data_IF_891257289696
#
_entry.id   IF_891257289696
#
_cell.length_a   1.000
_cell.length_b   1.000
_cell.length_c   1.000
_cell.angle_alpha   90.00
_cell.angle_beta   90.00
_cell.angle_gamma   90.00
#
_symmetry.space_group_name_H-M   'P 1'
#
loop_
_entity.id
_entity.type
_entity.pdbx_description
1 polymer ?
#
# COMPACT_ATOMS: atom_id res chain seq x y z
N UNK A 1 12.18 -56.20 7.30
CA UNK A 1 13.06 -55.02 7.48
C UNK A 1 13.33 -53.85 5.99
N UNK A 2 13.31 -52.80 6.39
CA UNK A 2 13.17 -51.60 5.51
C UNK A 2 12.36 -52.08 4.19
N UNK A 3 11.02 -51.23 4.54
CA UNK A 3 10.31 -50.73 3.41
C UNK A 3 10.61 -49.43 3.46
N UNK A 4 11.15 -49.08 1.99
CA UNK A 4 11.29 -47.61 1.29
C UNK A 4 10.45 -47.14 0.71
N UNK A 5 9.79 -46.38 1.38
CA UNK A 5 8.38 -45.29 0.91
C UNK A 5 9.77 -43.81 0.05
N UNK A 6 9.64 -43.74 -0.90
CA UNK A 6 9.59 -42.72 -1.19
C UNK A 6 8.63 -41.59 -0.56
N UNK A 7 9.20 -40.10 0.16
CA UNK A 7 8.17 -39.23 0.28
C UNK A 7 8.15 -38.50 -0.99
N UNK A 8 7.25 -38.67 -1.64
CA UNK A 8 6.42 -37.66 -2.69
C UNK A 8 6.82 -36.41 -1.91
N UNK A 9 7.40 -35.68 -2.09
CA UNK A 9 7.30 -34.03 -2.11
C UNK A 9 5.63 -33.70 -1.79
N UNK A 10 4.90 -33.28 -1.26
CA UNK A 10 3.66 -32.74 -0.66
C UNK A 10 4.19 -31.43 -1.00
N UNK A 11 3.93 -30.93 -2.40
CA UNK A 11 3.63 -29.47 -2.94
C UNK A 11 2.59 -28.94 -2.04
N UNK A 12 2.60 -28.44 -0.91
CA UNK A 12 2.04 -27.05 -0.52
C UNK A 12 1.12 -26.73 -1.34
N UNK A 13 -0.35 -27.40 -1.05
CA UNK A 13 -1.24 -26.99 -2.01
C UNK A 13 -1.54 -25.56 -1.52
N UNK A 14 -0.83 -24.07 -2.36
CA UNK A 14 -1.11 -22.59 -2.23
C UNK A 14 -2.55 -23.18 -2.23
N UNK A 15 -3.03 -22.49 -1.18
CA UNK A 15 -4.53 -21.66 -0.96
C UNK A 15 -5.01 -20.47 -2.29
N UNK A 16 -5.86 -21.17 -2.25
CA UNK A 16 -6.39 -20.02 -3.94
C UNK A 16 -6.27 -18.88 -3.33
N UNK A 17 -5.39 -18.19 -4.20
CA UNK A 17 -5.90 -17.03 -4.07
C UNK A 17 -7.22 -15.90 -4.38
N UNK A 18 -7.89 -15.88 -3.72
CA UNK A 18 -9.26 -15.12 -3.64
C UNK A 18 -9.33 -13.75 -3.59
N UNK A 19 -8.83 -13.25 -4.56
CA UNK A 19 -8.39 -11.55 -4.78
C UNK A 19 -9.03 -11.13 -6.01
N UNK A 20 -10.35 -11.61 -6.06
CA UNK A 20 -11.31 -11.08 -7.03
C UNK A 20 -12.56 -10.50 -6.31
N UNK A 21 -12.52 -9.16 -5.55
CA UNK A 21 -14.02 -8.43 -5.63
C UNK A 21 -15.03 -7.75 -6.41
N UNK A 22 -16.03 -8.78 -6.59
CA UNK A 22 -16.72 -8.56 -7.73
C UNK A 22 -16.95 -7.00 -7.49
N UNK A 23 -18.05 -6.71 -6.34
CA UNK A 23 -18.41 -5.25 -6.06
C UNK A 23 -17.61 -4.10 -6.92
N UNK A 24 -16.44 -3.96 -6.19
CA UNK A 24 -15.50 -3.20 -6.67
C UNK A 24 -15.13 -2.73 -8.13
N UNK A 25 -14.78 -4.03 -8.98
CA UNK A 25 -14.28 -4.44 -10.44
C UNK A 25 -16.15 -3.71 -11.32
N UNK A 26 -17.20 -4.14 -10.67
CA UNK A 26 -18.79 -3.46 -10.80
C UNK A 26 -18.70 -1.93 -10.95
N UNK A 27 -17.85 -1.43 -10.06
CA UNK A 27 -18.04 0.36 -10.29
C UNK A 27 -16.72 0.77 -10.58
N UNK A 28 -15.96 0.12 -11.20
CA UNK A 28 -14.68 0.30 -12.09
C UNK A 28 -14.79 0.65 -13.22
N UNK A 29 -13.86 2.22 -13.25
CA UNK A 29 -13.60 2.27 -14.75
C UNK A 29 -12.40 1.09 -15.34
N UNK A 30 -12.57 -0.01 -16.08
CA UNK A 30 -11.37 -0.61 -16.29
C UNK A 30 -10.44 -0.36 -16.71
N UNK A 31 -8.98 -0.23 -16.56
CA UNK A 31 -7.68 -0.05 -17.01
C UNK A 31 -6.87 -1.42 -17.98
N UNK A 32 -5.73 -0.86 -18.72
CA UNK A 32 -5.08 -2.18 -19.28
C UNK A 32 -5.12 -3.27 -18.88
N UNK A 33 -4.53 -3.19 -17.77
CA UNK A 33 -4.29 -4.80 -16.46
C UNK A 33 -5.56 -5.24 -16.25
N UNK A 34 -6.95 -4.60 -16.10
CA UNK A 34 -7.99 -4.85 -15.09
C UNK A 34 -8.84 -5.80 -16.66
N UNK A 35 -8.65 -5.17 -17.83
CA UNK A 35 -8.99 -6.20 -18.81
C UNK A 35 -8.37 -7.23 -18.97
N UNK A 36 -6.90 -7.29 -18.67
CA UNK A 36 -6.18 -8.42 -18.95
C UNK A 36 -6.45 -9.72 -17.55
N UNK A 37 -6.68 -8.99 -16.70
CA UNK A 37 -7.45 -9.51 -15.44
C UNK A 37 -8.90 -10.41 -15.66
N UNK A 38 -9.82 -9.88 -16.36
CA UNK A 38 -10.96 -10.28 -16.59
C UNK A 38 -10.81 -11.18 -17.63
N UNK A 39 -10.47 -11.12 -18.54
CA UNK A 39 -9.99 -11.87 -19.59
C UNK A 39 -9.00 -13.69 -18.72
N UNK A 40 -8.09 -13.50 -18.19
CA UNK A 40 -7.92 -14.24 -17.07
C UNK A 40 -8.70 -15.08 -16.25
N UNK A 41 -9.72 -14.41 -15.22
CA UNK A 41 -10.24 -14.85 -14.94
C UNK A 41 -11.80 -15.59 -15.64
N UNK A 42 -11.96 -15.01 -16.62
CA UNK A 42 -13.41 -15.45 -17.54
C UNK A 42 -12.57 -17.08 -18.09
N UNK A 43 -11.63 -17.66 -17.68
CA UNK A 43 -11.17 -19.03 -18.40
C UNK A 43 -11.01 -19.52 -16.73
N UNK A 44 -11.38 -19.14 -15.83
CA UNK A 44 -11.38 -19.49 -14.07
C UNK A 44 -12.06 -21.04 -14.18
N UNK A 45 -11.80 -21.95 -13.60
CA UNK A 45 -12.56 -23.19 -13.22
C UNK A 45 -13.93 -22.61 -11.80
N UNK A 46 -13.57 -21.29 -11.24
CA UNK A 46 -14.72 -20.86 -10.68
C UNK A 46 -15.79 -20.23 -11.49
N UNK A 47 -16.88 -20.72 -11.88
CA UNK A 47 -17.73 -20.01 -12.48
C UNK A 47 -18.52 -18.57 -11.97
N UNK A 48 -18.29 -18.60 -10.98
CA UNK A 48 -19.11 -17.47 -10.03
C UNK A 48 -18.14 -16.19 -10.51
N UNK A 49 -16.68 -16.47 -10.38
CA UNK A 49 -15.98 -15.49 -10.54
C UNK A 49 -15.75 -15.71 -12.48
N UNK A 50 -15.57 -16.50 -13.10
CA UNK A 50 -15.75 -16.27 -14.42
C UNK A 50 -16.75 -15.62 -15.33
N UNK A 51 -17.75 -15.48 -14.64
CA UNK A 51 -19.44 -15.00 -15.12
C UNK A 51 -19.44 -13.63 -14.56
N UNK A 52 -18.80 -13.44 -13.48
CA UNK A 52 -18.50 -11.80 -13.13
C UNK A 52 -17.65 -11.52 -13.91
N UNK A 53 -16.33 -11.87 -14.17
CA UNK A 53 -15.34 -11.06 -14.51
C UNK A 53 -16.08 -11.05 -16.09
N UNK A 54 -16.68 -11.69 -16.80
CA UNK A 54 -17.20 -11.91 -18.45
C UNK A 54 -18.29 -10.69 -18.12
N UNK A 55 -19.22 -10.04 -16.96
CA UNK A 55 -20.03 -9.21 -16.94
C UNK A 55 -19.73 -7.77 -16.83
N UNK A 56 -18.54 -7.71 -15.98
CA UNK A 56 -17.65 -6.79 -15.61
C UNK A 56 -17.16 -6.05 -17.28
N UNK A 57 -16.37 -6.93 -17.41
CA UNK A 57 -15.90 -6.77 -19.14
C UNK A 57 -16.76 -6.59 -19.96
N UNK A 58 -17.79 -7.03 -20.45
CA UNK A 58 -18.76 -6.60 -21.17
C UNK A 58 -19.58 -5.40 -21.09
N UNK A 59 -19.71 -4.66 -19.60
CA UNK A 59 -20.28 -3.44 -19.52
C UNK A 59 -19.40 -2.39 -19.77
N UNK A 60 -17.57 -2.83 -19.34
CA UNK A 60 -16.44 -1.69 -20.14
C UNK A 60 -16.47 -1.11 -21.58
N UNK A 61 -16.78 -2.29 -22.05
CA UNK A 61 -17.20 -1.98 -24.03
C UNK A 61 -18.05 -1.44 -23.99
N UNK A 62 -19.45 -2.09 -23.50
CA UNK A 62 -20.56 -1.22 -24.00
C UNK A 62 -20.01 0.44 -23.76
N UNK A 63 -19.31 0.82 -22.31
CA UNK A 63 -18.99 2.47 -22.13
C UNK A 63 -17.91 2.97 -23.25
N UNK A 64 -17.17 1.87 -23.77
CA UNK A 64 -16.01 2.60 -24.41
C UNK A 64 -16.37 1.87 -25.98
N UNK A 65 -17.68 1.99 -26.11
CA UNK A 65 -18.33 2.61 -27.77
C UNK A 65 -17.95 0.73 -28.63
N UNK A 66 -17.93 0.19 -27.75
CA UNK A 66 -17.52 -1.05 -28.39
C UNK A 66 -18.81 -1.97 -28.34
N UNK A 67 -19.84 -2.00 -28.88
CA UNK A 67 -21.37 -2.34 -28.24
C UNK A 67 -21.38 -3.86 -28.65
N UNK A 68 -20.81 -3.97 -29.87
CA UNK A 68 -21.00 -5.56 -30.02
C UNK A 68 -20.50 -6.50 -29.24
N UNK A 69 -19.03 -6.52 -28.77
CA UNK A 69 -18.28 -6.92 -28.09
C UNK A 69 -19.27 -7.29 -26.81
N UNK A 70 -19.63 -5.81 -26.28
CA UNK A 70 -19.77 -5.69 -24.84
C UNK A 70 -21.43 -6.44 -24.70
N UNK A 71 -22.66 -6.40 -25.74
CA UNK A 71 -23.50 -6.72 -25.28
C UNK A 71 -23.43 -8.42 -25.79
N UNK A 72 -22.29 -9.08 -26.16
CA UNK A 72 -22.54 -10.60 -26.24
C UNK A 72 -21.61 -10.76 -24.89
N UNK A 73 -20.75 -10.55 -24.74
CA UNK A 73 -20.01 -10.53 -23.36
C UNK A 73 -21.42 -10.16 -21.74
N UNK A 74 -21.76 -9.59 -22.14
CA UNK A 74 -23.02 -9.67 -21.15
C UNK A 74 -24.09 -10.47 -21.22
N UNK A 75 -24.35 -10.53 -22.61
CA UNK A 75 -25.51 -11.63 -22.75
C UNK A 75 -25.36 -13.32 -22.46
N UNK A 76 -23.59 -13.29 -22.74
CA UNK A 76 -23.46 -14.94 -21.99
C UNK A 76 -23.19 -15.51 -20.57
N UNK A 77 -22.61 -14.11 -19.80
CA UNK A 77 -22.00 -14.37 -18.61
C UNK A 77 -23.32 -14.27 -17.89
N UNK A 78 -24.46 -13.26 -18.12
CA UNK A 78 -25.93 -13.42 -17.13
C UNK A 78 -26.63 -15.06 -16.59
N UNK A 79 -25.90 -15.30 -16.15
CA UNK A 79 -26.09 -16.75 -15.61
C UNK A 79 -26.76 -16.36 -14.12
N UNK A 80 -27.89 -16.40 -13.79
CA UNK A 80 -28.61 -16.20 -12.19
C UNK A 80 -27.99 -16.72 -11.48
N UNK A 81 -27.64 -18.55 -11.29
CA UNK A 81 -27.48 -19.47 -10.76
C UNK A 81 -25.74 -19.25 -9.97
N UNK A 82 -25.19 -18.10 -10.93
CA UNK A 82 -23.65 -18.30 -10.26
C UNK A 82 -23.50 -17.06 -9.78
N UNK A 83 -24.28 -16.17 -9.62
CA UNK A 83 -23.96 -15.11 -9.36
C UNK A 83 -25.06 -14.33 -7.66
N UNK A 84 -23.89 -13.24 -7.33
CA UNK A 84 -24.40 -12.96 -5.78
C UNK A 84 -25.37 -11.98 -6.69
N UNK A 85 -26.35 -11.77 -5.57
CA UNK A 85 -27.58 -10.34 -5.53
C UNK A 85 -27.01 -9.87 -6.47
N UNK A 86 -26.01 -8.86 -5.67
CA UNK A 86 -25.45 -7.74 -6.48
C UNK A 86 -25.17 -7.59 -7.85
N UNK A 87 -24.04 -8.62 -8.04
CA UNK A 87 -24.02 -8.79 -9.43
C UNK A 87 -25.10 -9.11 -10.09
N UNK A 88 -25.48 -9.87 -10.05
CA UNK A 88 -27.02 -10.54 -10.64
C UNK A 88 -27.79 -8.74 -11.28
N UNK A 89 -28.13 -8.30 -9.72
CA UNK A 89 -28.99 -6.59 -10.08
C UNK A 89 -27.92 -6.06 -11.30
N UNK A 90 -26.86 -5.89 -11.06
CA UNK A 90 -25.76 -5.18 -11.70
C UNK A 90 -25.97 -5.67 -12.96
N UNK A 91 -25.85 -6.61 -13.22
CA UNK A 91 -25.72 -7.74 -14.73
C UNK A 91 -26.41 -7.36 -15.67
N UNK A 92 -28.03 -7.25 -14.79
CA UNK A 92 -29.17 -7.01 -15.43
C UNK A 92 -29.72 -5.54 -16.43
N UNK A 93 -29.43 -4.72 -14.76
CA UNK A 93 -29.12 -3.10 -15.33
C UNK A 93 -28.43 -3.15 -16.36
N UNK A 94 -26.90 -3.26 -16.67
CA UNK A 94 -25.90 -3.40 -17.74
C UNK A 94 -26.27 -3.85 -18.81
N UNK A 95 -26.93 -5.35 -19.03
CA UNK A 95 -28.00 -6.06 -20.32
C UNK A 95 -29.05 -5.30 -20.35
N UNK A 96 -29.38 -4.42 -19.94
CA UNK A 96 -30.78 -3.63 -20.70
C UNK A 96 -30.15 -2.29 -21.03
N UNK A 97 -29.29 -1.95 -20.47
CA UNK A 97 -28.50 -0.58 -21.10
C UNK A 97 -28.27 -1.08 -22.72
N UNK A 98 -27.25 -2.06 -22.29
CA UNK A 98 -26.84 -2.18 -23.55
C UNK A 98 -27.55 -2.74 -24.85
N UNK A 99 -28.95 -3.75 -24.69
CA UNK A 99 -29.83 -4.27 -25.38
C UNK A 99 -30.54 -2.81 -26.03
N UNK A 100 -30.95 -1.95 -24.97
CA UNK A 100 -31.36 -0.31 -25.90
C UNK A 100 -30.53 0.20 -26.61
N UNK A 101 -29.35 0.51 -26.34
CA UNK A 101 -28.08 0.92 -27.26
C UNK A 101 -28.04 0.14 -28.39
N UNK A 102 -28.09 -1.24 -28.31
CA UNK A 102 -28.42 -2.19 -29.40
C UNK A 102 -28.99 -2.45 -30.48
N UNK A 103 -30.71 -1.71 -29.90
CA UNK A 103 -31.61 -1.59 -30.42
C UNK A 103 -32.93 -3.16 -30.07
N UNK A 104 -32.08 -3.93 -29.37
CA UNK A 104 -32.69 -5.63 -28.84
C UNK A 104 -33.83 -5.13 -28.00
N UNK A 105 -35.34 -4.77 -28.51
CA UNK A 105 -36.69 -4.96 -27.95
C UNK A 105 -36.76 -5.48 -27.32
N UNK A 106 -36.69 -7.02 -27.68
CA UNK A 106 -37.40 -8.18 -27.12
C UNK A 106 -36.14 -8.56 -25.41
N UNK A 107 -35.08 -7.88 -25.40
CA UNK A 107 -34.04 -8.36 -24.23
C UNK A 107 -34.12 -6.93 -23.72
N UNK A 108 -34.20 -5.81 -23.88
CA UNK A 108 -34.73 -4.58 -23.04
C UNK A 108 -36.09 -4.92 -22.52
N UNK A 109 -37.14 -5.30 -23.03
CA UNK A 109 -38.17 -5.60 -22.66
C UNK A 109 -37.77 -6.94 -21.40
N UNK A 110 -37.50 -7.50 -21.86
CA UNK A 110 -37.43 -8.77 -20.35
C UNK A 110 -36.42 -8.30 -19.28
N UNK A 111 -35.54 -7.68 -19.60
CA UNK A 111 -34.51 -7.16 -18.34
C UNK A 111 -35.17 -6.08 -17.55
N UNK A 112 -36.38 -5.06 -18.08
CA UNK A 112 -36.90 -4.11 -17.47
C UNK A 112 -37.74 -4.95 -16.64
N UNK A 113 -38.28 -5.58 -17.07
CA UNK A 113 -39.21 -7.22 -16.16
C UNK A 113 -39.01 -7.47 -14.89
N UNK A 114 -38.03 -7.86 -15.26
CA UNK A 114 -36.97 -8.46 -14.26
C UNK A 114 -36.72 -7.30 -12.68
N UNK A 115 -35.84 -5.69 -13.78
CA UNK A 115 -35.87 -5.02 -12.71
C UNK A 115 -36.69 -4.56 -12.26
N UNK A 116 -37.92 -4.32 -12.40
CA UNK A 116 -39.23 -3.21 -11.85
C UNK A 116 -39.71 -4.74 -10.62
N UNK A 117 -39.44 -6.32 -10.65
CA UNK A 117 -39.97 -7.12 -9.78
C UNK A 117 -39.21 -7.35 -8.38
N UNK A 118 -37.53 -6.95 -8.82
CA UNK A 118 -36.94 -6.33 -7.63
C UNK A 118 -37.04 -5.54 -6.17
N UNK A 119 -37.22 -6.28 -5.29
CA UNK A 119 -37.53 -6.14 -4.21
C UNK A 119 -36.10 -5.47 -3.54
N UNK A 120 -36.41 -3.96 -2.55
CA UNK A 120 -35.37 -2.99 -2.79
C UNK A 120 -34.97 -3.19 -1.14
N UNK A 121 -34.49 -4.46 -1.03
CA UNK A 121 -33.14 -4.22 -0.04
C UNK A 121 -31.93 -3.29 0.51
N UNK A 122 -31.29 -3.35 0.89
CA UNK A 122 -29.76 -2.75 1.25
C UNK A 122 -28.74 -3.08 -0.08
N UNK A 123 -28.88 -4.61 -0.34
CA UNK A 123 -28.13 -4.78 -1.39
C UNK A 123 -28.74 -4.07 -3.43
N UNK A 124 -29.94 -4.29 -2.83
CA UNK A 124 -30.54 -4.22 -4.59
C UNK A 124 -30.29 -1.94 -4.33
N UNK A 125 -30.50 -1.61 -3.12
CA UNK A 125 -30.58 -0.52 -3.08
C UNK A 125 -29.21 0.00 -3.78
N UNK A 126 -27.90 -0.30 -3.07
CA UNK A 126 -26.63 -0.19 -3.36
C UNK A 126 -26.58 -0.41 -4.54
N UNK A 127 -26.49 -1.69 -5.54
CA UNK A 127 -26.82 -1.78 -6.73
C UNK A 127 -27.12 -0.45 -7.71
N UNK A 128 -28.87 -0.54 -7.38
CA UNK A 128 -29.53 0.62 -8.46
C UNK A 128 -28.53 2.09 -7.85
N UNK A 129 -27.84 2.08 -6.93
CA UNK A 129 -27.30 3.67 -6.67
C UNK A 129 -26.04 3.71 -7.04
N UNK A 130 -25.42 2.45 -7.68
CA UNK A 130 -24.13 2.44 -7.80
C UNK A 130 -23.93 2.51 -9.91
N UNK A 131 -25.05 1.71 -10.01
CA UNK A 131 -25.53 2.16 -11.36
C UNK A 131 -25.97 3.83 -11.98
N UNK A 132 -27.00 4.11 -10.98
CA UNK A 132 -26.88 5.40 -11.37
C UNK A 132 -25.70 6.48 -11.73
N UNK A 133 -25.16 6.73 -10.36
CA UNK A 133 -23.93 7.31 -9.96
C UNK A 133 -22.96 7.22 -11.52
N UNK A 134 -22.86 5.99 -11.85
CA UNK A 134 -21.49 5.37 -13.06
C UNK A 134 -22.62 5.83 -14.42
N UNK A 135 -23.51 6.32 -14.58
CA UNK A 135 -24.38 6.49 -15.78
C UNK A 135 -24.56 8.39 -15.08
N UNK A 136 -23.91 8.92 -14.71
CA UNK A 136 -24.28 10.69 -14.16
C UNK A 136 -25.53 10.69 -13.71
N UNK A 137 -26.62 10.01 -13.45
CA UNK A 137 -28.04 10.13 -13.55
C UNK A 137 -28.10 10.79 -12.06
N UNK A 138 -29.28 11.96 -11.89
CA UNK A 138 -29.68 12.77 -10.77
C UNK A 138 -30.78 11.51 -10.53
N UNK A 139 -30.54 11.01 -8.47
CA UNK A 139 -31.93 10.48 -8.05
C UNK A 139 -32.50 11.19 -7.41
N UNK A 140 -33.77 11.45 -7.03
CA UNK A 140 -34.55 11.39 -6.11
C UNK A 140 -35.25 10.17 -5.41
N UNK A 141 -34.47 10.60 -3.82
CA UNK A 141 -34.33 9.87 -2.82
C UNK A 141 -36.18 8.47 -2.89
N UNK A 142 -36.90 9.26 -3.53
CA UNK A 142 -38.17 8.55 -3.52
C UNK A 142 -38.84 7.34 -4.55
N UNK A 143 -37.71 7.54 -5.82
CA UNK A 143 -37.41 6.46 -6.79
C UNK A 143 -36.25 5.88 -7.37
N UNK A 144 -35.40 5.40 -6.39
CA UNK A 144 -33.78 4.71 -7.19
C UNK A 144 -34.05 3.73 -8.24
N UNK A 145 -35.50 2.87 -8.45
CA UNK A 145 -35.42 2.85 -9.88
C UNK A 145 -35.78 3.31 -11.27
N UNK A 146 -35.87 4.54 -10.91
CA UNK A 146 -36.17 5.82 -12.39
C UNK A 146 -35.34 6.21 -13.04
N UNK A 147 -34.09 5.30 -12.68
CA UNK A 147 -32.65 5.34 -13.40
C UNK A 147 -32.94 4.88 -14.93
N UNK A 148 -33.54 4.58 -15.37
CA UNK A 148 -34.08 3.54 -16.46
C UNK A 148 -34.59 4.46 -17.69
N UNK A 149 -34.42 5.49 -17.71
CA UNK A 149 -35.35 6.55 -18.74
C UNK A 149 -34.47 7.62 -18.91
N UNK A 150 -33.77 7.99 -20.24
CA UNK A 150 -33.51 8.88 -21.09
C UNK A 150 -32.33 9.58 -20.77
N UNK A 151 -31.63 9.94 -21.80
CA UNK A 151 -30.80 10.68 -22.55
C UNK A 151 -29.67 11.62 -22.00
N UNK A 152 -28.58 11.42 -22.67
CA UNK A 152 -27.34 12.00 -23.14
C UNK A 152 -27.22 13.30 -23.65
N UNK A 153 -26.06 13.86 -24.04
CA UNK A 153 -24.99 13.78 -23.45
C UNK A 153 -23.95 15.33 -22.87
N UNK A 154 -22.94 15.47 -22.36
CA UNK A 154 -21.46 16.18 -22.98
C UNK A 154 -20.84 15.81 -21.65
N UNK A 155 -19.87 15.80 -21.45
CA UNK A 155 -18.57 15.36 -22.31
C UNK A 155 -17.29 16.05 -21.85
N UNK A 156 -16.08 15.96 -21.73
CA UNK A 156 -14.88 16.42 -21.72
C UNK A 156 -13.93 15.70 -21.37
N UNK A 157 -12.65 15.76 -21.97
CA UNK A 157 -11.26 14.94 -22.33
C UNK A 157 -10.35 15.43 -21.55
N UNK A 158 -9.22 13.73 -21.92
CA UNK A 158 -8.33 13.85 -20.98
C UNK A 158 -7.09 15.17 -21.37
N UNK A 159 -6.24 15.13 -20.13
CA UNK A 159 -4.44 16.00 -20.34
C UNK A 159 -4.00 14.78 -20.19
N UNK A 160 -3.31 13.92 -20.74
CA UNK A 160 -2.02 13.71 -20.27
C UNK A 160 -0.79 14.43 -18.92
N UNK A 161 0.13 14.24 -18.51
CA UNK A 161 0.98 14.88 -18.37
C UNK A 161 1.86 13.47 -18.54
N UNK A 162 3.15 13.92 -19.56
CA UNK A 162 4.32 13.02 -19.77
C UNK A 162 4.87 12.72 -18.52
N UNK A 163 5.08 11.41 -18.05
CA UNK A 163 6.21 11.36 -16.83
C UNK A 163 7.10 10.59 -17.96
N UNK A 164 8.10 11.59 -18.82
CA UNK A 164 9.22 11.04 -19.69
C UNK A 164 11.04 11.24 -18.75
N UNK A 165 11.73 10.75 -18.91
CA UNK A 165 12.53 9.94 -20.10
C UNK A 165 13.16 9.22 -19.68
N UNK A 166 13.28 7.90 -19.81
CA UNK A 166 14.69 7.02 -19.33
C UNK A 166 15.97 7.77 -19.62
N UNK A 167 16.82 8.43 -18.92
CA UNK A 167 17.92 8.47 -19.12
C UNK A 167 18.96 7.19 -19.15
N UNK A 168 19.78 6.97 -20.35
CA UNK A 168 20.45 6.05 -20.27
C UNK A 168 21.90 5.95 -19.16
N UNK A 169 21.93 4.59 -19.09
CA UNK A 169 23.27 4.27 -18.29
C UNK A 169 24.50 4.65 -18.53
N UNK A 170 24.70 5.56 -17.35
CA UNK A 170 25.86 6.05 -17.01
C UNK A 170 26.57 5.03 -16.41
N UNK A 171 28.14 4.54 -17.37
CA UNK A 171 29.32 4.13 -17.05
C UNK A 171 29.86 4.61 -16.15
N UNK A 172 29.77 5.35 -14.61
CA UNK A 172 31.05 5.93 -14.22
C UNK A 172 31.92 4.92 -13.62
N UNK A 173 33.18 4.74 -14.33
CA UNK A 173 34.43 4.44 -13.80
C UNK A 173 34.72 5.11 -12.70
N UNK A 174 34.95 4.21 -11.31
CA UNK A 174 35.64 4.42 -10.14
C UNK A 174 37.05 4.71 -10.07
N UNK A 175 37.77 5.75 -10.14
CA UNK A 175 39.38 5.66 -10.05
C UNK A 175 39.61 6.33 -9.11
N UNK A 176 40.73 5.32 -8.50
CA UNK A 176 41.47 5.02 -7.17
C UNK A 176 41.18 5.81 -6.02
N UNK A 177 40.61 5.01 -4.97
CA UNK A 177 40.33 5.67 -3.40
C UNK A 177 42.17 5.85 -3.09
N UNK A 178 42.67 7.04 -1.80
CA UNK A 178 43.88 7.05 -1.08
C UNK A 178 43.63 5.49 -0.42
N UNK A 179 44.82 5.49 0.69
CA UNK A 179 45.01 4.60 1.60
C UNK A 179 43.94 5.13 2.65
N UNK A 180 42.89 4.87 3.06
CA UNK A 180 42.43 5.34 3.86
C UNK A 180 42.99 4.57 5.50
N UNK A 181 42.69 5.79 6.43
CA UNK A 181 42.80 4.52 7.78
C UNK A 181 42.07 3.92 8.29
N UNK A 182 42.69 2.53 8.70
CA UNK A 182 41.30 1.34 9.53
C UNK A 182 40.45 1.93 10.48
N UNK A 183 39.36 1.42 10.27
CA UNK A 183 38.44 1.46 11.40
C UNK A 183 38.02 0.65 12.30
N UNK A 184 38.17 0.23 13.28
CA UNK A 184 37.72 -0.79 13.90
C UNK A 184 36.47 -0.53 15.06
N UNK A 185 35.46 -1.19 14.60
CA UNK A 185 34.18 -0.85 15.33
C UNK A 185 33.76 -2.74 16.33
N UNK A 186 33.26 -1.97 17.44
CA UNK A 186 32.81 -2.89 18.34
C UNK A 186 31.38 -2.88 18.16
N UNK A 187 30.37 -4.49 18.38
CA UNK A 187 29.21 -4.30 18.06
C UNK A 187 28.87 -5.07 19.07
N UNK A 188 27.88 -4.70 19.51
CA UNK A 188 26.59 -5.39 20.73
C UNK A 188 25.20 -5.92 20.38
N UNK A 189 25.04 -6.49 20.48
CA UNK A 189 23.42 -6.93 20.24
C UNK A 189 23.39 -6.90 18.83
N UNK A 190 24.32 -7.75 18.10
CA UNK A 190 24.23 -8.12 16.72
C UNK A 190 23.32 -9.01 16.30
N UNK A 191 22.74 -10.17 17.10
CA UNK A 191 21.33 -11.01 16.88
C UNK A 191 20.03 -9.99 16.51
N UNK A 192 19.77 -8.89 17.52
CA UNK A 192 18.82 -8.16 17.46
C UNK A 192 18.55 -7.62 16.32
N UNK A 193 19.61 -7.28 15.60
CA UNK A 193 18.98 -6.64 13.84
C UNK A 193 20.37 -7.35 13.15
N UNK A 194 20.61 -8.57 12.19
CA UNK A 194 21.16 -9.09 11.60
C UNK A 194 21.09 -8.14 10.35
N UNK A 195 20.16 -7.75 10.01
CA UNK A 195 20.21 -7.31 8.45
C UNK A 195 20.97 -5.89 8.84
N UNK A 196 20.98 -5.02 9.95
CA UNK A 196 21.82 -3.79 9.90
C UNK A 196 23.30 -3.91 9.98
N UNK A 197 23.63 -5.13 10.42
CA UNK A 197 25.19 -6.17 10.30
C UNK A 197 25.04 -6.48 9.20
N UNK A 198 24.73 -7.51 8.15
CA UNK A 198 24.88 -7.81 7.02
C UNK A 198 25.22 -6.61 6.11
N UNK A 199 24.06 -5.56 6.03
CA UNK A 199 24.30 -3.95 5.04
C UNK A 199 26.09 -3.45 5.54
N UNK A 200 25.93 -3.50 6.96
CA UNK A 200 27.46 -2.53 7.21
C UNK A 200 28.45 -3.19 6.67
N UNK A 201 28.64 -4.96 6.85
CA UNK A 201 29.75 -5.57 5.69
C UNK A 201 29.04 -5.61 4.58
N UNK A 202 28.18 -5.75 3.88
CA UNK A 202 28.20 -5.58 2.32
C UNK A 202 29.03 -3.67 2.14
N UNK A 203 28.47 -2.54 2.89
CA UNK A 203 28.93 -1.53 3.11
C UNK A 203 30.36 -1.50 2.93
N UNK A 204 30.74 -2.23 3.54
CA UNK A 204 31.96 -1.91 3.51
C UNK A 204 33.08 -2.66 2.40
N UNK A 205 32.46 -3.65 2.27
CA UNK A 205 33.26 -4.13 0.58
C UNK A 205 32.84 -3.77 -0.33
N UNK A 206 31.82 -2.99 -0.57
CA UNK A 206 31.43 -1.94 -1.98
C UNK A 206 32.26 -0.42 -2.01
N UNK A 207 32.49 -0.08 -0.87
CA UNK A 207 32.97 1.19 -0.71
C UNK A 207 34.88 1.33 -0.50
N UNK A 208 34.94 -0.03 -0.86
CA UNK A 208 36.69 -0.87 -0.34
C UNK A 208 37.11 -0.14 0.76
N UNK A 209 36.39 -0.12 2.27
CA UNK A 209 36.82 0.74 2.92
C UNK A 209 37.24 -0.68 4.00
N UNK A 210 38.47 0.23 4.69
CA UNK A 210 39.28 -0.59 5.56
C UNK A 210 38.47 -0.76 7.17
N UNK A 211 37.66 -1.29 7.74
CA UNK A 211 36.64 -1.42 8.47
C UNK A 211 36.30 -2.85 8.85
N UNK A 212 37.06 -3.23 10.37
CA UNK A 212 37.36 -4.19 10.87
C UNK A 212 35.92 -3.97 12.09
N UNK A 213 34.89 -5.12 11.74
CA UNK A 213 33.80 -5.11 12.70
C UNK A 213 34.82 -6.40 13.66
N UNK A 214 34.15 -6.20 15.05
CA UNK A 214 34.44 -7.11 15.90
C UNK A 214 33.48 -7.45 17.17
N UNK A 215 32.55 -8.74 16.91
CA UNK A 215 31.67 -8.94 17.47
C UNK A 215 32.16 -9.39 19.63
N UNK A 216 33.23 -9.84 19.36
CA UNK A 216 33.79 -10.40 20.58
C UNK A 216 33.93 -9.27 22.08
N UNK A 217 33.83 -7.77 21.77
CA UNK A 217 34.05 -6.63 22.57
C UNK A 217 35.29 -6.73 23.25
N UNK A 218 36.14 -8.01 23.50
CA UNK A 218 37.51 -8.09 24.07
C UNK A 218 38.36 -6.88 23.89
N UNK A 219 38.43 -5.89 22.38
CA UNK A 219 39.85 -5.45 22.77
C UNK A 219 39.49 -3.60 23.20
N UNK A 220 40.32 -3.32 23.11
CA UNK A 220 40.59 -1.83 23.87
C UNK A 220 40.61 -1.13 22.71
N UNK A 221 40.78 -1.37 21.18
CA UNK A 221 41.42 -0.35 20.58
C UNK A 221 40.48 0.15 19.68
N UNK A 222 38.95 0.00 20.23
CA UNK A 222 38.13 0.39 19.44
C UNK A 222 37.47 1.97 19.02
N UNK A 223 37.72 1.93 17.69
CA UNK A 223 37.23 3.39 17.25
C UNK A 223 35.99 4.24 17.57
N UNK A 224 34.57 2.97 17.46
CA UNK A 224 33.27 3.04 17.81
C UNK A 224 32.85 2.29 18.42
N UNK A 225 32.00 2.09 18.97
CA UNK A 225 31.48 0.90 19.29
C UNK A 225 29.32 1.16 19.39
N UNK A 226 28.82 0.07 18.61
CA UNK A 226 27.74 0.16 17.89
C UNK A 226 26.93 -0.65 18.66
N UNK A 227 25.54 -0.45 18.84
CA UNK A 227 24.55 -0.86 19.74
C UNK A 227 23.86 -1.35 18.27
N UNK A 228 23.19 -2.55 18.16
CA UNK A 228 22.21 -2.71 16.75
C UNK A 228 21.12 -2.45 17.05
N UNK A 229 20.58 -3.11 18.32
CA UNK A 229 19.57 -2.93 18.48
C UNK A 229 18.70 -1.30 18.44
N UNK A 230 19.27 -0.73 19.48
CA UNK A 230 18.95 1.39 19.52
C UNK A 230 19.54 2.13 18.41
N UNK A 231 20.35 1.22 16.95
CA UNK A 231 21.08 2.11 16.39
C UNK A 231 21.99 3.30 16.84
N UNK A 232 22.85 3.45 17.76
CA UNK A 232 23.57 3.97 18.81
C UNK A 232 24.86 3.71 18.46
N UNK A 233 25.72 4.53 17.93
CA UNK A 233 27.14 4.24 17.66
C UNK A 233 27.90 5.31 18.73
N UNK A 234 28.73 4.92 19.37
CA UNK A 234 29.71 5.36 20.16
C UNK A 234 31.29 5.97 19.64
N UNK A 235 31.61 7.04 19.94
CA UNK A 235 33.25 7.16 19.97
C UNK A 235 33.18 7.94 20.75
N UNK A 236 34.91 7.96 20.80
CA UNK A 236 35.70 8.54 21.88
C UNK A 236 35.01 10.22 21.98
N UNK A 237 34.53 11.11 20.74
CA UNK A 237 34.14 12.05 20.92
C UNK A 237 32.34 12.56 20.98
N UNK A 238 31.65 11.57 21.49
CA UNK A 238 30.17 11.27 21.56
C UNK A 238 29.41 10.66 21.03
N UNK A 239 27.74 9.93 21.76
CA UNK A 239 27.26 9.46 20.98
C UNK A 239 25.84 10.06 20.12
N UNK A 240 26.00 8.65 18.99
CA UNK A 240 24.93 9.08 17.86
C UNK A 240 24.01 8.66 17.71
N UNK A 241 22.51 8.99 17.62
CA UNK A 241 21.58 8.21 17.73
C UNK A 241 21.39 8.30 15.62
N UNK A 242 20.90 7.28 14.92
CA UNK A 242 20.31 7.04 13.76
C UNK A 242 19.16 6.03 13.73
N UNK A 243 18.50 5.59 14.78
CA UNK A 243 17.30 5.20 14.70
C UNK A 243 16.22 5.89 13.99
N UNK A 244 15.38 5.41 13.26
CA UNK A 244 14.23 6.62 13.16
C UNK A 244 12.90 6.93 14.20
N UNK A 245 12.46 8.40 14.39
CA UNK A 245 11.68 8.60 15.47
C UNK A 245 10.61 8.32 15.42
N UNK A 246 10.09 6.54 15.28
CA UNK A 246 8.76 6.09 14.82
C UNK A 246 7.48 7.11 15.73
N UNK A 247 7.78 6.99 16.60
CA UNK A 247 6.90 7.98 17.33
C UNK A 247 5.87 8.99 17.09
N UNK A 248 7.23 9.88 16.85
CA UNK A 248 7.03 11.34 15.88
C UNK A 248 5.87 11.03 14.23
N UNK A 249 6.50 9.93 13.87
CA UNK A 249 5.88 9.87 12.05
C UNK A 249 4.57 9.17 12.53
N UNK A 250 4.40 8.19 13.88
CA UNK A 250 2.96 7.89 14.28
C UNK A 250 1.62 8.95 14.63
N UNK A 251 2.80 10.30 15.35
CA UNK A 251 2.12 11.21 15.82
C UNK A 251 1.05 11.84 14.99
N UNK A 252 2.47 12.10 13.83
CA UNK A 252 1.63 12.90 12.56
C UNK A 252 0.82 12.39 12.04
N UNK A 253 1.12 10.97 11.45
CA UNK A 253 0.12 10.47 11.01
C UNK A 253 -1.54 10.36 11.26
N UNK A 254 -1.13 10.22 13.01
CA UNK A 254 -2.56 10.80 13.63
C UNK A 254 -3.38 12.08 13.32
N UNK A 255 -2.35 12.91 13.67
CA UNK A 255 -2.81 14.12 13.41
C UNK A 255 -3.22 14.65 11.29
N UNK A 256 -2.92 13.93 10.74
CA UNK A 256 -3.22 13.90 9.12
C UNK A 256 -5.01 13.50 9.20
N UNK A 257 -4.91 11.75 10.09
CA UNK A 257 -6.42 10.90 10.35
C UNK A 257 -6.96 12.18 10.79
N UNK A 258 -6.79 12.85 11.44
CA UNK A 258 -7.74 13.74 12.53
C UNK A 258 -8.33 14.96 11.30
N UNK A 259 -7.75 15.52 10.24
CA UNK A 259 -8.04 16.64 9.18
C UNK A 259 -9.45 17.00 8.66
N UNK A 260 -10.42 15.46 8.76
CA UNK A 260 -11.63 15.77 8.41
C UNK A 260 -12.98 15.67 9.75
N UNK A 261 -12.22 15.94 10.71
CA UNK A 261 -13.29 16.07 11.96
C UNK A 261 -14.03 14.85 12.39
N UNK A 262 -13.49 13.56 11.77
CA UNK A 262 -13.99 12.74 12.34
C UNK A 262 -14.07 12.39 13.67
N UNK A 263 -14.74 11.68 14.40
CA UNK A 263 -15.44 11.54 15.87
C UNK A 263 -14.95 9.73 16.09
N UNK A 264 -14.67 9.19 14.99
CA UNK A 264 -13.93 7.71 15.36
C UNK A 264 -12.81 7.63 14.45
N UNK A 265 -11.55 7.44 15.73
CA UNK A 265 -9.90 7.24 15.14
C UNK A 265 -9.82 5.68 15.33
N UNK A 266 -9.37 5.31 14.11
CA UNK A 266 -8.59 3.79 14.84
C UNK A 266 -7.46 3.69 14.55
N UNK A 267 -6.89 3.45 15.12
CA UNK A 267 -5.22 2.71 15.49
C UNK A 267 -4.41 1.85 15.34
N UNK A 268 -3.81 1.56 14.16
CA UNK A 268 -2.93 0.56 14.09
C UNK A 268 -1.87 0.92 14.80
N UNK A 269 -0.89 -0.05 15.33
CA UNK A 269 0.34 -0.07 16.08
C UNK A 269 1.09 -1.32 15.83
N UNK A 270 2.18 -1.46 15.86
CA UNK A 270 3.40 -2.61 15.73
C UNK A 270 3.60 -2.58 17.04
N UNK A 271 4.26 -3.43 18.10
CA UNK A 271 4.08 -3.78 19.19
C UNK A 271 4.95 -2.83 19.95
N UNK A 272 5.96 -2.10 19.25
CA UNK A 272 6.82 -1.10 19.35
C UNK A 272 6.16 0.03 19.83
N UNK A 273 4.82 0.53 19.39
CA UNK A 273 4.49 1.68 19.33
C UNK A 273 3.14 1.73 19.97
N UNK A 274 3.16 0.91 20.85
CA UNK A 274 1.86 0.28 21.87
C UNK A 274 1.45 1.18 22.53
N UNK A 275 2.31 1.79 23.76
CA UNK A 275 3.01 2.87 24.91
C UNK A 275 2.17 4.21 24.01
N UNK A 276 2.72 4.73 22.69
CA UNK A 276 2.22 5.54 22.06
C UNK A 276 0.98 5.65 21.29
N UNK A 277 0.35 4.77 21.55
CA UNK A 277 -1.10 4.15 20.87
C UNK A 277 -1.51 4.79 22.48
N UNK A 278 -1.13 4.10 23.02
CA UNK A 278 -2.06 4.16 24.39
C UNK A 278 -2.33 6.08 24.95
N UNK A 279 -0.76 7.05 25.04
CA UNK A 279 -0.85 7.95 24.68
C UNK A 279 -1.73 8.93 24.13
N UNK A 280 -2.44 8.21 22.77
CA UNK A 280 -2.83 8.90 21.67
C UNK A 280 -4.21 9.15 22.73
N UNK A 281 -4.41 7.30 22.85
CA UNK A 281 -6.11 7.97 23.31
C UNK A 281 -6.28 8.18 24.63
N UNK A 282 -5.34 8.23 25.44
CA UNK A 282 -5.24 9.29 26.32
C UNK A 282 -5.73 10.97 26.67
N UNK A 283 -4.49 11.33 25.28
CA UNK A 283 -5.27 12.66 24.88
C UNK A 283 -6.44 12.94 24.37
N UNK A 284 -7.22 12.02 23.96
CA UNK A 284 -8.53 12.39 23.24
C UNK A 284 -9.45 11.39 24.13
N UNK A 285 -9.14 11.21 25.22
CA UNK A 285 -10.19 10.56 26.07
C UNK A 285 -11.77 11.71 27.15
N UNK A 286 -11.08 12.76 27.19
CA UNK A 286 -12.10 13.87 27.60
C UNK A 286 -12.86 14.88 26.76
N UNK A 287 -12.44 14.12 25.02
CA UNK A 287 -13.41 14.75 23.80
C UNK A 287 -14.19 13.91 23.55
N UNK A 288 -14.82 14.27 22.18
CA UNK A 288 -16.05 13.98 21.35
C UNK A 288 -15.51 12.62 20.79
N UNK A 289 -13.83 12.09 20.41
CA UNK A 289 -13.57 11.28 19.74
C UNK A 289 -13.51 10.25 20.21
N UNK A 290 -13.45 9.42 19.61
CA UNK A 290 -13.67 7.75 19.99
C UNK A 290 -12.13 6.76 19.27
N UNK A 291 -11.50 6.41 20.50
CA UNK A 291 -10.15 6.00 19.66
C UNK A 291 -10.39 4.47 20.30
N UNK A 292 -9.58 3.96 18.67
CA UNK A 292 -10.23 2.48 19.08
C UNK A 292 -8.09 2.07 18.54
N UNK A 293 -7.65 0.54 19.12
CA UNK A 293 -6.70 0.26 18.55
C UNK A 293 -6.65 -0.98 18.55
N UNK A 294 -6.29 -1.83 17.24
CA UNK A 294 -5.77 -2.64 17.12
C UNK A 294 -3.76 -3.13 16.39
N UNK A 295 -3.25 -4.38 16.91
CA UNK A 295 -2.21 -4.56 16.58
C UNK A 295 -1.96 -4.81 15.28
N UNK A 296 -0.87 -4.20 14.33
CA UNK A 296 -0.94 -4.59 13.04
C UNK A 296 -0.33 -6.11 13.13
N UNK A 297 0.25 -6.76 13.62
CA UNK A 297 0.94 -8.43 13.80
C UNK A 297 -0.43 -9.14 14.36
N UNK A 298 -1.10 -8.62 14.72
CA UNK A 298 -2.32 -9.81 15.59
C UNK A 298 -3.46 -10.15 14.05
N UNK A 299 -3.01 -11.75 13.83
CA UNK A 299 -3.99 -12.40 12.79
C UNK A 299 -5.28 -12.19 13.40
N UNK A 300 -5.49 -11.88 14.42
CA UNK A 300 -7.43 -11.78 14.02
C UNK A 300 -7.69 -9.92 14.71
N UNK A 301 -6.67 -9.19 14.04
CA UNK A 301 -6.87 -7.70 13.61
C UNK A 301 -8.26 -7.48 12.88
N UNK A 302 -8.67 -8.70 11.64
CA UNK A 302 -9.96 -8.17 11.07
C UNK A 302 -11.50 -8.46 11.99
N UNK A 303 -11.40 -9.48 13.15
CA UNK A 303 -12.29 -9.09 13.65
C UNK A 303 -12.45 -8.26 14.61
N UNK A 304 -11.57 -7.66 15.02
CA UNK A 304 -11.33 -6.42 16.13
C UNK A 304 -12.18 -5.01 15.31
N UNK A 305 -11.41 -5.22 14.11
CA UNK A 305 -12.52 -4.10 12.93
C UNK A 305 -14.13 -4.01 12.67
N UNK A 306 -14.03 -5.46 12.89
CA UNK A 306 -15.72 -6.17 12.40
C UNK A 306 -16.31 -5.62 13.39
N UNK A 307 -15.82 -5.86 14.89
CA UNK A 307 -16.78 -5.30 15.73
C UNK A 307 -16.62 -3.65 16.33
N UNK A 308 -15.49 -3.17 15.97
CA UNK A 308 -15.50 -1.68 15.53
C UNK A 308 -16.59 -1.32 14.26
N UNK A 309 -16.84 -1.66 13.86
CA UNK A 309 -17.77 -1.43 13.25
C UNK A 309 -19.32 -1.80 13.17
N UNK A 310 -19.71 -2.66 13.66
CA UNK A 310 -20.57 -3.18 14.34
C UNK A 310 -20.72 -2.06 15.65
N UNK A 311 -20.10 -1.66 16.01
CA UNK A 311 -20.39 -0.64 17.17
C UNK A 311 -20.69 0.43 16.84
N UNK A 312 -20.36 1.17 16.17
CA UNK A 312 -20.68 2.49 15.10
C UNK A 312 -21.74 2.63 14.28
N UNK A 313 -22.07 1.50 13.86
CA UNK A 313 -23.29 1.13 13.00
C UNK A 313 -22.56 2.17 11.06
N UNK A 314 -23.83 1.79 10.38
CA UNK A 314 -23.31 1.70 9.00
C UNK A 314 -23.13 3.08 8.28
N UNK A 315 -23.27 4.49 9.40
CA UNK A 315 -22.91 5.63 8.72
C UNK A 315 -22.05 6.51 9.44
N UNK A 316 -20.99 5.35 10.13
CA UNK A 316 -20.05 6.07 10.88
C UNK A 316 -18.64 6.20 9.76
N UNK A 317 -17.97 7.89 10.31
CA UNK A 317 -16.89 8.01 9.47
C UNK A 317 -15.55 7.48 10.24
N UNK A 318 -15.08 6.86 9.90
CA UNK A 318 -13.79 6.25 10.50
C UNK A 318 -12.51 6.51 9.98
N UNK A 319 -12.31 6.97 10.36
CA UNK A 319 -10.22 7.88 9.90
C UNK A 319 -9.20 6.92 10.73
N UNK A 320 -8.20 6.29 9.81
CA UNK A 320 -7.27 5.10 10.72
C UNK A 320 -6.13 5.76 10.31
N UNK A 321 -5.57 5.81 11.43
CA UNK A 321 -3.78 5.95 11.17
C UNK A 321 -3.30 4.45 12.05
N UNK A 322 -2.15 4.48 10.70
CA UNK A 322 -1.92 3.14 11.24
C UNK A 322 0.04 2.82 11.05
N UNK A 323 0.61 2.20 11.51
CA UNK A 323 1.97 2.50 11.53
C UNK A 323 2.65 1.00 11.63
N UNK A 324 3.23 1.01 10.01
CA UNK A 324 4.54 -0.37 10.61
C UNK A 324 5.09 -0.51 9.27
N UNK A 325 5.89 -1.45 8.80
CA UNK A 325 6.80 -1.33 7.61
C UNK A 325 6.14 -1.49 6.42
N UNK A 326 6.17 -1.41 5.35
CA UNK A 326 5.82 -1.75 4.15
C UNK A 326 4.90 -2.43 3.68
N UNK A 327 5.29 -3.78 4.01
CA UNK A 327 4.74 -5.43 3.78
C UNK A 327 3.85 -5.01 4.24
N UNK A 328 3.84 -4.43 5.99
CA UNK A 328 2.53 -4.77 6.84
C UNK A 328 1.55 -3.94 6.42
N UNK A 329 1.92 -2.73 6.11
CA UNK A 329 1.06 -1.66 5.75
C UNK A 329 -0.03 -2.51 4.47
N UNK A 330 1.17 -2.52 3.65
CA UNK A 330 0.19 -3.32 1.77
C UNK A 330 -0.56 -4.48 2.10
N UNK A 331 -0.50 -5.21 2.97
CA UNK A 331 -1.74 -6.62 4.05
C UNK A 331 -2.70 -5.41 4.41
N UNK A 332 -2.31 -4.42 5.24
CA UNK A 332 -4.01 -4.14 6.10
C UNK A 332 -4.53 -3.18 5.78
N UNK A 333 -4.17 -1.84 4.77
CA UNK A 333 -4.50 -0.91 4.24
C UNK A 333 -6.23 -1.58 3.27
N UNK A 334 -5.80 -2.50 2.47
CA UNK A 334 -7.13 -3.15 1.71
C UNK A 334 -7.99 -3.83 2.64
N UNK A 335 -7.72 -3.90 4.39
CA UNK A 335 -9.01 -4.45 5.06
C UNK A 335 -9.50 -3.01 5.73
N UNK A 336 -8.75 -1.96 6.24
CA UNK A 336 -9.05 -1.15 6.43
C UNK A 336 -10.49 0.13 5.57
N UNK A 337 -9.74 0.20 4.36
CA UNK A 337 -10.27 0.14 2.95
C UNK A 337 -12.40 -0.67 2.97
N UNK A 338 -11.79 -2.07 3.45
CA UNK A 338 -13.07 -2.68 3.06
C UNK A 338 -13.79 -2.28 4.60
N UNK A 339 -13.38 -1.81 5.86
CA UNK A 339 -14.63 -1.83 7.13
C UNK A 339 -14.67 -0.25 6.85
N UNK A 340 -14.75 0.37 6.08
CA UNK A 340 -14.85 2.06 6.24
C UNK A 340 -16.00 2.00 4.72
N UNK A 341 -17.26 2.10 5.48
CA UNK A 341 -18.93 2.31 4.90
C UNK A 341 -18.43 3.82 3.73
N UNK A 342 -17.81 4.69 4.28
CA UNK A 342 -17.31 5.64 3.73
C UNK A 342 -16.40 6.02 2.83
N UNK A 343 -16.20 5.42 2.21
CA UNK A 343 -14.16 5.33 1.45
C UNK A 343 -13.56 6.35 1.18
N UNK A 344 -14.81 7.52 0.07
CA UNK A 344 -14.34 8.97 0.10
C UNK A 344 -14.59 9.86 1.73
N UNK A 345 -15.04 10.01 2.54
CA UNK A 345 -15.13 10.61 4.11
C UNK A 345 -13.70 10.04 4.95
N UNK A 346 -13.90 8.71 4.70
CA UNK A 346 -13.22 8.13 5.74
C UNK A 346 -11.32 8.33 5.18
N UNK A 347 -10.01 9.30 5.92
CA UNK A 347 -8.98 9.40 5.72
C UNK A 347 -8.18 7.81 6.44
N UNK A 348 -6.78 7.22 5.28
CA UNK A 348 -6.12 6.29 5.99
C UNK A 348 -5.04 7.00 5.91
N UNK A 349 -4.20 7.19 6.98
CA UNK A 349 -2.97 7.72 7.30
C UNK A 349 -2.11 6.76 7.61
N UNK A 350 -0.57 6.61 6.81
CA UNK A 350 0.29 5.52 7.21
C UNK A 350 1.25 5.96 7.29
N UNK A 351 1.63 5.95 9.18
CA UNK A 351 2.96 6.13 9.36
C UNK A 351 4.10 4.58 9.00
N UNK A 352 5.15 5.25 8.14
CA UNK A 352 6.07 4.19 7.52
C UNK A 352 7.52 4.01 7.96
N UNK A 353 8.45 3.40 8.06
CA UNK A 353 9.80 3.80 8.15
C UNK A 353 10.23 4.52 7.29
N UNK A 354 9.93 4.16 5.79
CA UNK A 354 10.24 4.25 4.36
C UNK A 354 9.30 4.13 3.30
N UNK A 355 9.35 5.24 2.80
CA UNK A 355 8.43 5.30 1.60
C UNK A 355 8.70 4.74 0.09
N UNK A 356 8.40 3.49 0.03
CA UNK A 356 8.74 2.99 -1.50
C UNK A 356 7.69 2.40 -2.27
N UNK A 357 8.43 1.73 -3.26
CA UNK A 357 7.60 1.31 -4.55
C UNK A 357 6.08 0.20 -4.54
N UNK A 358 6.56 -0.60 -2.79
CA UNK A 358 5.50 -1.49 -3.02
C UNK A 358 4.26 -1.04 -2.62
N UNK A 359 4.35 0.25 -2.07
CA UNK A 359 2.74 1.23 -2.36
C UNK A 359 2.14 1.16 -3.69
N UNK A 360 2.77 1.28 -4.74
CA UNK A 360 2.49 1.63 -6.00
C UNK A 360 2.57 -0.38 -6.93
N UNK A 361 2.71 -1.44 -5.95
CA UNK A 361 2.41 -2.50 -6.90
C UNK A 361 1.07 -2.43 -6.98
N UNK A 362 0.48 -2.95 -8.71
CA UNK A 362 -0.66 -3.15 -9.38
C UNK A 362 -1.61 -3.95 -8.08
N UNK A 363 -0.78 -4.93 -7.62
CA UNK A 363 -2.29 -5.32 -6.31
C UNK A 363 -2.90 -4.40 -5.44
N UNK A 364 -1.91 -3.26 -4.88
CA UNK A 364 -2.33 -2.86 -3.95
C UNK A 364 -2.78 -1.39 -3.83
N UNK A 365 -2.32 -0.52 -4.86
CA UNK A 365 -1.79 0.35 -5.54
C UNK A 365 -3.45 1.09 -5.13
N UNK A 366 -4.31 0.89 -5.82
CA UNK A 366 -5.82 1.09 -5.64
C UNK A 366 -6.46 1.63 -4.19
N UNK A 367 -5.75 0.73 -3.39
CA UNK A 367 -6.13 1.12 -2.08
C UNK A 367 -5.70 1.85 -1.53
N UNK A 368 -4.58 2.28 -1.45
CA UNK A 368 -3.78 3.45 -1.22
C UNK A 368 -4.02 4.67 -1.57
N UNK A 369 -4.89 4.59 -2.88
CA UNK A 369 -5.69 5.94 -3.69
C UNK A 369 -6.15 6.87 -2.26
N UNK A 370 -6.13 8.51 -2.23
CA UNK A 370 -5.80 9.14 -1.46
C UNK A 370 -5.36 8.94 -0.20
N UNK A 371 -4.67 8.31 0.55
CA UNK A 371 -4.28 7.82 1.89
C UNK A 371 -3.57 8.80 1.64
N UNK A 372 -2.74 8.81 2.71
CA UNK A 372 -1.53 9.67 3.26
C UNK A 372 -0.31 8.87 3.95
N UNK A 373 0.69 9.52 3.32
CA UNK A 373 1.96 8.21 3.70
C UNK A 373 2.72 9.32 4.58
N UNK A 374 3.16 9.39 5.43
CA UNK A 374 4.21 9.67 6.80
C UNK A 374 5.22 8.86 7.16
N UNK A 375 6.64 9.33 6.55
CA UNK A 375 8.14 9.14 6.90
C UNK A 375 8.90 9.98 6.97
N UNK A 376 9.88 9.36 7.59
CA UNK A 376 11.52 10.51 7.63
C UNK A 376 12.05 9.90 6.39
N UNK A 377 11.25 8.95 5.32
CA UNK A 377 12.94 8.45 4.74
C UNK A 377 12.20 8.32 3.26
N UNK A 378 11.90 8.88 2.34
CA UNK A 378 11.85 8.95 0.75
C UNK A 378 12.38 7.94 0.16
N UNK A 379 11.96 7.20 -0.22
CA UNK A 379 12.32 5.75 -1.01
C UNK A 379 12.32 6.14 -2.75
N UNK A 380 11.59 6.68 -3.00
CA UNK A 380 10.97 7.03 -4.90
C UNK A 380 11.87 8.20 -4.86
N UNK A 381 12.14 8.19 -6.46
CA UNK A 381 12.53 8.99 -6.92
C UNK A 381 14.13 9.35 -6.97
N UNK A 382 14.60 8.89 -5.71
CA UNK A 382 16.15 9.26 -5.07
C UNK A 382 17.26 8.11 -6.39
N UNK A 383 18.00 8.79 -6.91
CA UNK A 383 19.39 7.82 -8.13
C UNK A 383 20.08 7.07 -7.09
N UNK A 384 20.19 7.98 -5.99
CA UNK A 384 21.29 6.90 -5.25
C UNK A 384 20.91 5.22 -4.50
N UNK A 385 19.69 5.93 -3.98
CA UNK A 385 18.75 4.59 -3.35
C UNK A 385 18.58 3.64 -4.88
N UNK A 386 18.22 4.00 -5.74
CA UNK A 386 18.07 2.68 -6.90
C UNK A 386 19.38 2.54 -7.22
N UNK A 387 20.13 2.93 -7.43
CA UNK A 387 21.59 2.20 -7.75
C UNK A 387 22.08 1.45 -6.42
N UNK A 388 21.63 2.00 -5.12
CA UNK A 388 22.00 1.20 -4.06
C UNK A 388 21.12 -0.18 -4.09
N UNK A 389 19.63 -0.15 -4.20
CA UNK A 389 18.95 -1.47 -4.45
C UNK A 389 19.06 -2.47 -5.70
N UNK A 390 19.38 -1.65 -7.10
CA UNK A 390 19.98 -2.98 -7.87
C UNK A 390 20.65 -3.58 -7.54
N UNK A 391 22.32 -3.03 -6.95
CA UNK A 391 23.15 -3.55 -6.05
C UNK A 391 23.43 -4.84 -5.60
N UNK A 392 22.31 -4.27 -4.28
CA UNK A 392 22.36 -5.22 -3.29
C UNK A 392 21.02 -6.16 -3.81
N UNK A 393 20.22 -5.73 -4.56
CA UNK A 393 19.05 -7.16 -5.31
C UNK A 393 20.47 -8.10 -6.02
N UNK A 394 21.45 -7.77 -6.90
CA UNK A 394 22.14 -8.58 -7.98
C UNK A 394 22.63 -9.28 -6.95
N UNK A 395 23.17 -8.67 -5.48
CA UNK A 395 24.58 -9.67 -4.78
C UNK A 395 23.65 -10.39 -3.93
N UNK A 396 22.49 -10.65 -3.22
CA UNK A 396 21.42 -11.00 -2.25
C UNK A 396 20.10 -11.34 -2.75
N UNK A 397 19.39 -11.03 -3.93
CA UNK A 397 18.57 -10.94 -4.58
C UNK A 397 17.01 -11.51 -3.66
N UNK A 398 17.62 -10.26 -2.89
CA UNK A 398 16.62 -9.58 -2.16
C UNK A 398 16.25 -7.80 -2.33
N UNK A 399 15.38 -7.12 -1.71
CA UNK A 399 15.42 -5.87 -1.98
C UNK A 399 15.66 -5.21 -0.72
N UNK A 400 16.69 -4.21 -0.37
CA UNK A 400 16.96 -3.47 0.56
C UNK A 400 15.57 -3.42 1.88
N UNK A 401 15.72 -3.47 3.19
CA UNK A 401 15.48 -2.72 3.72
C UNK A 401 15.25 -1.71 4.20
N UNK A 402 14.89 -0.66 5.06
CA UNK A 402 15.52 0.71 5.79
C UNK A 402 16.43 0.48 6.87
N UNK A 403 16.18 -0.69 7.69
CA UNK A 403 17.69 -1.22 8.06
C UNK A 403 18.88 -1.38 7.43
N UNK A 404 18.60 -2.14 6.46
CA UNK A 404 19.93 -2.02 5.49
C UNK A 404 20.58 -1.02 4.88
N UNK A 405 19.69 0.38 4.20
CA UNK A 405 20.04 1.49 4.17
C UNK A 405 20.65 2.30 5.15
N UNK A 406 20.03 1.85 6.75
CA UNK A 406 20.46 2.84 8.06
C UNK A 406 22.22 1.63 8.08
N UNK A 407 22.46 0.70 7.34
CA UNK A 407 23.54 0.22 7.69
C UNK A 407 24.81 0.89 6.72
N UNK A 408 24.27 1.24 5.90
CA UNK A 408 24.99 1.97 4.79
C UNK A 408 25.48 3.17 5.27
N UNK A 409 24.65 3.83 6.17
CA UNK A 409 24.82 5.08 6.42
C UNK A 409 25.21 5.14 7.88
N UNK A 410 25.56 4.03 8.39
CA UNK A 410 26.76 4.04 9.90
C UNK A 410 28.05 3.74 9.19
N UNK A 411 28.14 3.14 8.31
CA UNK A 411 29.53 2.96 7.92
C UNK A 411 29.73 4.68 7.22
N UNK A 412 29.29 5.02 6.12
CA UNK A 412 29.39 5.84 5.69
C UNK A 412 29.73 6.92 6.56
N UNK A 413 28.70 7.67 8.21
CA UNK A 413 29.24 7.79 9.08
C UNK A 413 30.34 7.93 9.48
N UNK A 414 31.14 6.98 9.95
CA UNK A 414 32.39 6.36 10.48
C UNK A 414 33.22 6.86 9.46
N UNK A 415 33.14 6.86 8.78
CA UNK A 415 34.55 6.92 7.30
C UNK A 415 34.12 8.21 7.47
N UNK A 416 32.97 9.45 7.41
CA UNK A 416 33.13 10.82 7.61
C UNK A 416 33.62 11.29 8.66
N UNK A 417 33.75 11.04 9.53
CA UNK A 417 34.52 11.41 11.13
C UNK A 417 36.15 10.88 11.32
N UNK A 418 36.51 9.53 10.49
CA UNK A 418 37.94 9.55 10.00
C UNK A 418 38.26 10.34 9.40
N UNK A 419 37.71 10.59 7.72
CA UNK A 419 38.27 10.99 6.68
C UNK A 419 37.52 12.12 6.00
N UNK A 420 37.21 13.41 6.98
CA UNK A 420 36.23 14.34 6.35
C UNK A 420 36.46 14.38 4.62
N UNK A 421 37.30 14.50 4.24
CA UNK A 421 37.28 14.30 2.68
C UNK A 421 36.93 13.63 1.83
N UNK A 422 35.42 12.65 2.56
CA UNK A 422 34.87 11.81 2.03
C UNK A 422 33.46 12.40 1.75
N UNK A 423 32.90 12.18 0.38
CA UNK A 423 32.10 13.32 -0.14
C UNK A 423 30.71 12.39 -0.24
N UNK A 424 30.40 10.87 0.07
CA UNK A 424 29.54 10.69 -0.12
C UNK A 424 28.10 10.65 0.83
N UNK A 425 26.85 10.89 -0.26
CA UNK A 425 25.89 11.39 0.42
C UNK A 425 25.20 9.83 1.58
N UNK A 426 24.38 10.12 2.77
CA UNK A 426 23.39 9.49 3.08
C UNK A 426 22.29 9.18 2.42
N UNK A 427 21.67 7.76 2.56
CA UNK A 427 20.44 6.94 2.08
C UNK A 427 19.14 7.15 2.83
N UNK A 428 19.02 7.73 3.77
CA UNK A 428 18.08 7.90 4.62
C UNK A 428 17.82 9.16 5.32
N UNK A 429 17.89 10.23 3.95
CA UNK A 429 17.87 11.59 4.39
C UNK A 429 18.66 12.30 5.32
N UNK A 430 19.68 11.87 6.09
CA UNK A 430 20.22 12.40 6.79
C UNK A 430 20.15 13.55 6.43
N UNK A 431 20.02 14.82 7.47
CA UNK A 431 20.70 16.42 6.91
C UNK A 431 22.26 16.89 7.68
N UNK A 432 22.11 16.25 8.90
CA UNK A 432 22.44 16.89 10.03
C UNK A 432 22.55 15.99 11.17
N UNK A 433 23.68 16.28 11.91
CA UNK A 433 23.99 15.42 12.85
C UNK A 433 23.97 16.86 14.26
N UNK A 434 22.98 16.80 14.97
CA UNK A 434 22.59 17.80 15.57
C UNK A 434 22.61 17.60 17.09
N UNK A 435 23.63 17.80 17.93
CA UNK A 435 24.13 17.08 19.42
C UNK A 435 23.50 15.13 19.47
N UNK A 436 24.24 15.41 18.70
CA UNK A 436 24.42 13.40 18.59
C UNK A 436 22.98 12.92 17.86
N UNK A 437 21.68 13.27 17.45
CA UNK A 437 21.27 12.81 16.61
C UNK A 437 20.91 13.47 15.37
N UNK A 438 20.65 12.47 14.60
CA UNK A 438 20.03 12.20 13.09
C UNK A 438 19.09 13.22 13.09
N UNK A 439 19.26 14.58 12.13
CA UNK A 439 18.26 15.27 11.66
C UNK A 439 17.80 14.71 10.57
N UNK A 440 16.40 14.07 9.97
CA UNK A 440 15.43 14.07 8.94
C UNK A 440 14.57 15.55 8.92
N UNK A 441 14.03 15.79 7.74
CA UNK A 441 12.62 15.69 7.43
C UNK A 441 11.73 15.14 7.56
N UNK A 442 10.46 15.27 8.58
CA UNK A 442 9.81 14.45 8.45
C UNK A 442 8.18 15.15 7.45
N UNK A 443 8.17 14.45 6.40
CA UNK A 443 7.15 14.79 5.62
C UNK A 443 5.72 13.90 5.11
N UNK A 444 5.03 14.46 4.98
CA UNK A 444 3.69 13.84 4.37
C UNK A 444 3.15 13.47 3.24
N UNK A 445 3.05 12.97 2.44
CA UNK A 445 2.26 12.08 1.04
C UNK A 445 1.25 11.75 1.03
N UNK A 446 0.46 12.39 -0.12
CA UNK A 446 -0.77 12.06 -0.51
C UNK A 446 -0.82 11.44 -1.77
N UNK A 447 -1.21 9.82 -1.66
CA UNK A 447 -0.83 8.90 -3.15
C UNK A 447 -1.89 9.73 -3.80
N UNK A 448 -1.54 10.48 -5.26
CA UNK A 448 -2.97 10.70 -6.12
C UNK A 448 -3.47 9.57 -6.80
N UNK A 449 -2.19 8.94 -7.50
CA UNK A 449 -2.56 7.70 -8.77
C UNK A 449 -1.48 6.78 -8.55
N UNK A 450 -1.63 5.94 -8.95
CA UNK A 450 -0.20 4.77 -9.33
C UNK A 450 0.90 5.40 -9.84
N UNK A 451 0.79 6.59 -10.29
CA UNK A 451 1.92 7.27 -10.66
C UNK A 451 2.49 8.72 -10.10
N UNK A 452 1.81 9.39 -9.14
CA UNK A 452 1.42 10.36 -8.94
C UNK A 452 1.16 10.51 -6.92
N UNK A 453 2.29 11.37 -6.78
CA UNK A 453 2.70 11.75 -4.89
C UNK A 453 2.42 13.18 -4.98
N UNK A 454 1.72 13.78 -4.06
CA UNK A 454 1.85 14.65 -3.92
C UNK A 454 1.96 15.01 -2.53
N UNK A 455 3.55 16.01 -2.30
CA UNK A 455 3.99 16.30 -1.11
C UNK A 455 3.29 17.27 -0.30
N UNK A 456 2.92 17.24 0.90
CA UNK A 456 1.66 17.88 1.88
C UNK A 456 2.89 19.31 2.67
N UNK A 457 2.57 20.41 1.79
CA UNK A 457 3.53 21.48 2.78
C UNK A 457 2.87 21.73 3.78
N UNK A 458 3.37 21.51 4.86
CA UNK A 458 3.59 21.95 6.87
C UNK A 458 3.06 23.55 6.86
#
# INVERSE_FOLDING_TARGET
MLVGCANELQIQKEEPLRLFNREYYAVKNLTRSDIRKMKELMTSDDKSASMTAGLILGRHYVRNENLEEGYKLLKNNLDDSYLDRFTKISGHLWLHDAAVKSSDEAVAETELEYLKTVDMDAIATKAFKHYCAQEQKIINDDSVKDCVVLEEPAGESEIEIEIFEEPKRVDEQVEGQPLMEKIVVSVGSAEKDPQLIEAMLYSVSKLGLDVEVDFSGERTDYDFKLDAESKIITSKTGLFEFGLEMDKVFEEAVNLAMLNGGLNLVLGYTPELYEKAVEIEDKYRDTDIKVYKFSVEDEGFQSTLKTIKEELGEDATISFAVAGDEKQLVKIVPFLRFYSEKPDKSIIACAVEGFGKLFFNQEYIEYFRGAYVVTEVLLLGNSKIESFNQEYYSDYNKLPTINDMLGYDLVLFMEKIKNPSFLTEYLTGIKSLDEGKTTRDLEAYKIVTSKKIRKLVN
#
